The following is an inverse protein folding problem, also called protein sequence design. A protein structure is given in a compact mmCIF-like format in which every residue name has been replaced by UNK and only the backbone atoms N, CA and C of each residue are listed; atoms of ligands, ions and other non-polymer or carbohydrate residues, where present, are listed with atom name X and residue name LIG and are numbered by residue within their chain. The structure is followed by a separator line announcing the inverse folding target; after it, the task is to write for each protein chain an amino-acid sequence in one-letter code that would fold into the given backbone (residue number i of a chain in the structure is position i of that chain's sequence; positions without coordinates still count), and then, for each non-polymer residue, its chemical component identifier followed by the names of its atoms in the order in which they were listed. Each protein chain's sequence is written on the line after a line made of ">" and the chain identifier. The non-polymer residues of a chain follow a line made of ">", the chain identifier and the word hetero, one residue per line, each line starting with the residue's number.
data_IF_243283431737
#
_entry.id   IF_243283431737
#
_cell.length_a   1.000
_cell.length_b   1.000
_cell.length_c   1.000
_cell.angle_alpha   90.00
_cell.angle_beta   90.00
_cell.angle_gamma   90.00
#
_symmetry.space_group_name_H-M   'P 1'
#
loop_
_entity.id
_entity.type
_entity.pdbx_description
1 polymer ?
#
# COMPACT_ATOMS: atom_id res chain seq x y z
N UNK A 1 -23.01 13.34 -15.00
CA UNK A 1 -22.03 12.69 -14.14
C UNK A 1 -22.22 13.34 -12.74
N UNK A 2 -22.42 12.28 -11.78
CA UNK A 2 -23.00 12.32 -10.54
C UNK A 2 -22.02 12.79 -9.76
N UNK A 3 -21.93 14.48 -9.46
CA UNK A 3 -20.96 14.70 -8.41
C UNK A 3 -21.64 14.15 -7.42
N UNK A 4 -20.74 14.30 -6.12
CA UNK A 4 -21.75 14.31 -4.30
C UNK A 4 -20.96 15.81 -3.82
N UNK A 5 -21.59 16.06 -2.48
CA UNK A 5 -20.32 16.95 -1.79
C UNK A 5 -20.71 15.99 -0.64
N UNK A 6 -19.44 16.15 -0.20
CA UNK A 6 -18.71 15.78 0.95
C UNK A 6 -18.25 16.85 1.97
N UNK A 7 -18.66 16.72 3.60
CA UNK A 7 -17.32 17.01 4.46
C UNK A 7 -16.39 17.14 4.23
N UNK A 8 -15.35 18.35 4.11
CA UNK A 8 -14.04 18.61 4.25
C UNK A 8 -13.48 17.58 5.24
N UNK A 9 -13.51 17.79 6.37
CA UNK A 9 -13.40 17.39 8.23
C UNK A 9 -13.67 15.63 7.71
N UNK A 10 -14.68 15.35 7.75
CA UNK A 10 -15.13 13.82 7.63
C UNK A 10 -14.12 13.24 6.73
N UNK A 11 -14.41 13.94 5.27
CA UNK A 11 -13.11 13.20 4.53
C UNK A 11 -11.51 13.17 4.45
N UNK A 12 -11.09 14.28 5.39
CA UNK A 12 -10.08 13.94 5.72
C UNK A 12 -9.59 12.96 6.90
N UNK A 13 -10.82 12.68 8.19
CA UNK A 13 -10.50 11.77 8.66
C UNK A 13 -10.92 10.66 8.38
N UNK A 14 -11.41 9.83 7.63
CA UNK A 14 -11.49 8.68 6.32
C UNK A 14 -10.00 8.16 5.83
N UNK A 15 -9.19 9.97 4.90
CA UNK A 15 -8.54 9.86 4.31
C UNK A 15 -7.07 9.03 5.37
N UNK A 16 -7.22 9.77 6.62
CA UNK A 16 -6.74 9.43 7.34
C UNK A 16 -5.72 8.10 8.25
N UNK A 17 -7.42 7.76 8.41
CA UNK A 17 -7.29 6.47 8.69
C UNK A 17 -7.14 5.54 7.84
N UNK A 18 -7.74 5.57 6.34
CA UNK A 18 -7.35 4.66 5.28
C UNK A 18 -5.54 4.42 5.31
N UNK A 19 -4.86 5.69 5.17
CA UNK A 19 -3.68 5.91 4.96
C UNK A 19 -3.15 5.26 6.23
N UNK A 20 -3.12 5.27 7.64
CA UNK A 20 -2.79 4.63 9.30
C UNK A 20 -2.97 3.17 8.69
N UNK A 21 -3.89 2.87 8.43
CA UNK A 21 -4.23 1.37 7.85
C UNK A 21 -3.44 0.63 6.69
N UNK A 22 -3.74 1.29 6.00
CA UNK A 22 -2.49 1.12 4.08
C UNK A 22 -0.96 0.79 5.30
N UNK A 23 -0.73 2.09 5.80
CA UNK A 23 0.91 1.83 6.44
C UNK A 23 1.28 0.88 6.85
N UNK A 24 -0.29 0.26 8.05
CA UNK A 24 0.67 -0.81 9.33
C UNK A 24 0.00 -2.05 8.50
N UNK A 25 -0.68 -2.38 7.52
CA UNK A 25 -0.25 -3.49 6.14
C UNK A 25 0.65 -3.69 5.16
N UNK A 26 1.30 -2.39 4.90
CA UNK A 26 2.67 -1.79 4.22
C UNK A 26 3.59 -2.41 5.37
N UNK A 27 3.80 -1.78 6.28
CA UNK A 27 4.82 -2.62 7.29
C UNK A 27 5.08 -4.05 7.88
N UNK A 28 3.90 -4.51 8.07
CA UNK A 28 3.76 -6.01 8.28
C UNK A 28 3.97 -6.50 6.90
N UNK A 29 3.64 -6.49 5.94
CA UNK A 29 4.09 -7.32 4.69
C UNK A 29 5.68 -6.74 4.64
N UNK A 30 5.78 -6.00 4.74
CA UNK A 30 7.38 -5.80 5.00
C UNK A 30 8.56 -6.68 5.40
N UNK A 31 8.30 -6.80 6.46
CA UNK A 31 8.81 -7.35 7.61
C UNK A 31 8.92 -8.83 7.46
N UNK A 32 7.52 -9.28 6.76
CA UNK A 32 7.39 -10.90 6.16
C UNK A 32 8.44 -10.84 4.78
N UNK A 33 8.09 -9.94 3.89
CA UNK A 33 9.59 -9.95 2.93
C UNK A 33 10.74 -10.12 3.63
N UNK A 34 11.22 -9.46 4.17
CA UNK A 34 12.34 -9.56 4.72
C UNK A 34 13.17 -10.27 5.11
N UNK A 35 12.26 -11.14 6.38
CA UNK A 35 12.71 -12.18 6.83
C UNK A 35 12.40 -13.12 5.65
N UNK A 36 11.73 -13.23 4.40
CA UNK A 36 12.11 -14.71 3.64
C UNK A 36 13.27 -14.36 2.59
N UNK A 37 12.74 -13.08 2.02
CA UNK A 37 14.77 -12.54 1.20
C UNK A 37 15.62 -13.39 2.59
N UNK A 38 15.87 -13.04 3.76
CA UNK A 38 16.99 -13.38 4.58
C UNK A 38 17.15 -15.18 4.14
N UNK A 39 16.09 -15.97 4.49
CA UNK A 39 16.03 -17.29 4.27
C UNK A 39 16.59 -17.70 2.73
N UNK A 40 15.78 -17.05 1.78
CA UNK A 40 16.25 -17.32 0.27
C UNK A 40 18.00 -17.05 0.31
N UNK A 41 18.67 -15.55 1.04
CA UNK A 41 20.18 -15.29 0.83
C UNK A 41 20.38 -17.02 1.24
N UNK A 42 20.28 -17.09 2.50
CA UNK A 42 20.83 -17.66 3.59
C UNK A 42 21.17 -19.44 2.50
N UNK A 43 19.67 -19.99 1.82
CA UNK A 43 19.83 -21.18 1.56
C UNK A 43 20.80 -20.83 0.03
N UNK A 44 20.74 -19.96 -0.86
CA UNK A 44 21.61 -19.48 -1.53
C UNK A 44 23.06 -19.64 -1.51
N UNK A 45 23.31 -19.49 -0.53
CA UNK A 45 24.72 -19.00 0.51
C UNK A 45 25.13 -20.77 0.72
N UNK A 46 24.33 -21.18 1.68
CA UNK A 46 24.28 -22.83 1.31
C UNK A 46 24.60 -23.55 0.48
N UNK A 47 24.02 -23.22 -0.94
CA UNK A 47 24.43 -24.32 -2.41
C UNK A 47 25.50 -23.64 -2.55
N UNK A 48 25.55 -22.15 -2.62
CA UNK A 48 27.24 -21.91 -2.56
C UNK A 48 28.33 -22.46 -2.31
N UNK A 49 28.70 -22.49 -1.08
CA UNK A 49 29.23 -23.10 -0.41
C UNK A 49 29.74 -25.22 -0.48
N UNK A 50 28.63 -25.37 -1.29
CA UNK A 50 28.11 -26.92 -1.69
C UNK A 50 29.08 -27.30 -2.73
N UNK A 51 29.26 -26.02 -3.67
CA UNK A 51 29.93 -26.49 -5.13
C UNK A 51 28.36 -26.56 -5.83
N UNK A 52 27.36 -26.29 -5.07
CA UNK A 52 25.74 -26.45 -6.74
C UNK A 52 25.83 -24.98 -6.99
N UNK A 53 24.88 -25.23 -8.18
CA UNK A 53 24.15 -24.26 -8.99
C UNK A 53 23.42 -23.62 -7.91
N UNK A 54 23.53 -21.73 -7.98
CA UNK A 54 22.90 -20.98 -7.76
C UNK A 54 22.20 -20.31 -8.21
N UNK A 55 21.10 -19.83 -7.83
CA UNK A 55 19.70 -18.99 -8.72
C UNK A 55 20.83 -17.25 -7.92
N UNK A 56 20.94 -16.77 -8.45
CA UNK A 56 21.68 -14.92 -8.94
C UNK A 56 20.43 -14.08 -8.20
N UNK A 57 19.02 -14.32 -8.49
CA UNK A 57 18.01 -13.50 -8.52
C UNK A 57 16.98 -13.74 -7.41
N UNK A 58 16.46 -13.17 -6.22
CA UNK A 58 15.19 -13.58 -5.22
C UNK A 58 14.24 -13.38 -6.02
N UNK A 59 13.24 -14.48 -6.24
CA UNK A 59 12.01 -14.07 -6.99
C UNK A 59 11.05 -13.67 -6.10
N UNK A 60 10.68 -12.37 -5.17
CA UNK A 60 9.27 -12.49 -4.44
C UNK A 60 8.98 -11.04 -4.20
N UNK A 61 7.93 -11.53 -4.63
CA UNK A 61 6.79 -10.01 -4.86
C UNK A 61 7.49 -8.87 -4.27
N UNK A 62 7.84 -7.51 -3.86
CA UNK A 62 8.31 -6.66 -2.81
C UNK A 62 6.73 -5.54 -2.99
N UNK A 63 6.64 -5.88 -1.72
CA UNK A 63 5.87 -4.63 -1.09
C UNK A 63 5.89 -3.20 -1.53
N UNK A 64 4.84 -3.24 -1.97
CA UNK A 64 5.06 -1.71 -2.30
C UNK A 64 4.07 -0.58 -1.57
N UNK A 65 4.69 0.60 -1.33
CA UNK A 65 4.22 1.82 -0.36
C UNK A 65 3.52 2.94 -1.36
N UNK A 66 2.10 3.02 -0.99
CA UNK A 66 1.52 3.96 -1.44
C UNK A 66 1.00 5.11 -0.59
N UNK A 67 1.47 5.31 0.51
CA UNK A 67 1.49 6.29 1.67
C UNK A 67 1.36 7.64 1.02
N UNK A 68 1.63 7.57 -0.07
CA UNK A 68 2.37 9.41 -0.35
C UNK A 68 1.22 9.73 -1.09
N UNK A 69 0.34 8.68 -2.02
CA UNK A 69 -0.82 9.24 -2.78
C UNK A 69 -2.03 9.76 -1.49
N UNK A 70 -1.93 9.20 -0.33
CA UNK A 70 -2.91 9.15 0.69
C UNK A 70 -2.27 10.82 0.92
N UNK A 71 -1.06 11.12 1.41
CA UNK A 71 -0.40 12.35 1.87
C UNK A 71 -0.30 13.16 0.70
N UNK A 72 -0.46 13.27 -0.03
CA UNK A 72 -0.92 14.44 -1.66
C UNK A 72 -2.60 14.48 -1.38
N UNK A 73 -3.50 13.80 -1.07
CA UNK A 73 -5.03 13.84 -1.29
C UNK A 73 -5.28 14.78 -0.10
N UNK A 74 -4.73 14.41 1.35
CA UNK A 74 -4.62 14.88 1.92
C UNK A 74 -3.85 16.45 2.61
N UNK A 75 -3.14 16.82 2.04
CA UNK A 75 -2.30 18.09 2.01
C UNK A 75 -2.81 18.82 1.39
N UNK A 76 -3.54 18.39 -0.13
CA UNK A 76 -4.78 19.12 -0.93
C UNK A 76 -5.87 19.93 -0.25
N UNK A 77 -6.56 18.44 0.67
CA UNK A 77 -8.12 19.07 1.10
C UNK A 77 -7.36 19.82 2.72
N UNK A 78 -6.17 19.58 3.06
CA UNK A 78 -5.73 21.24 4.48
C UNK A 78 -5.17 22.56 3.44
N UNK A 79 -5.12 22.24 2.17
CA UNK A 79 -4.97 23.58 1.62
C UNK A 79 -6.26 24.03 1.27
N UNK A 80 -7.26 23.16 0.88
CA UNK A 80 -8.33 23.35 0.27
C UNK A 80 -9.88 24.25 1.35
N UNK A 81 -10.08 26.03 1.21
CA UNK A 81 -10.60 27.15 1.81
C UNK A 81 -12.37 26.67 1.95
N UNK A 82 -12.72 25.49 1.50
CA UNK A 82 -14.09 25.54 1.50
C UNK A 82 -14.28 24.19 2.69
N UNK A 83 -15.44 24.28 3.35
CA UNK A 83 -15.49 23.48 4.35
C UNK A 83 -16.29 22.17 3.47
N UNK A 84 -16.65 21.84 2.35
CA UNK A 84 -17.23 21.26 1.37
C UNK A 84 -16.08 20.76 0.68
N UNK A 85 -16.44 19.73 -0.11
CA UNK A 85 -15.87 19.38 -1.05
C UNK A 85 -16.64 18.32 -2.23
N UNK A 86 -16.70 18.65 -3.47
CA UNK A 86 -17.59 17.87 -4.34
C UNK A 86 -16.22 17.24 -4.96
N UNK A 87 -17.14 15.43 -4.94
CA UNK A 87 -16.40 13.97 -5.56
C UNK A 87 -16.94 13.87 -6.65
N UNK A 88 -16.53 13.23 -7.55
CA UNK A 88 -16.47 12.43 -8.52
C UNK A 88 -16.71 11.11 -7.98
N UNK A 89 -17.47 10.28 -9.16
CA UNK A 89 -17.97 8.92 -8.27
C UNK A 89 -16.59 8.11 -7.66
N UNK A 90 -15.28 8.14 -8.79
CA UNK A 90 -14.11 7.56 -8.86
C UNK A 90 -13.32 8.69 -7.69
N UNK A 91 -13.38 9.50 -7.26
CA UNK A 91 -12.66 9.86 -6.50
C UNK A 91 -13.73 9.65 -4.94
N UNK A 92 -14.88 8.94 -5.09
CA UNK A 92 -15.81 8.55 -3.65
C UNK A 92 -14.92 7.46 -4.15
N UNK A 93 -15.22 6.81 -4.87
CA UNK A 93 -14.67 4.99 -4.57
C UNK A 93 -13.31 5.34 -3.68
N UNK A 94 -12.33 6.14 -4.77
CA UNK A 94 -10.76 6.04 -3.99
C UNK A 94 -10.76 6.44 -2.65
N UNK A 95 -10.97 7.64 -2.22
CA UNK A 95 -11.06 8.44 -0.82
C UNK A 95 -11.82 7.79 -0.15
N UNK A 96 -12.89 7.84 -0.18
CA UNK A 96 -14.31 7.21 0.91
C UNK A 96 -13.84 5.51 1.25
N UNK A 97 -14.29 5.07 -0.35
CA UNK A 97 -14.33 3.18 -0.02
C UNK A 97 -12.66 2.78 0.16
N UNK A 98 -11.64 4.08 -0.24
CA UNK A 98 -10.43 2.89 0.02
C UNK A 98 -10.06 2.09 -1.42
N UNK A 99 -11.00 2.39 -2.56
CA UNK A 99 -10.46 1.46 -3.45
C UNK A 99 -9.38 1.76 -4.45
N UNK A 100 -8.33 2.30 -3.86
CA UNK A 100 -7.41 2.85 -4.77
C UNK A 100 -7.51 1.86 -6.37
N UNK A 101 -7.00 2.28 -7.60
CA UNK A 101 -6.60 1.39 -8.82
C UNK A 101 -5.08 0.71 -8.67
N UNK A 102 -4.40 1.01 -7.92
CA UNK A 102 -3.40 0.25 -7.03
C UNK A 102 -4.10 -1.27 -6.49
N UNK A 103 -4.60 -0.97 -5.70
CA UNK A 103 -4.91 -1.69 -4.26
C UNK A 103 -5.29 -3.50 -4.80
N UNK A 104 -5.20 -3.70 -6.02
CA UNK A 104 -5.53 -4.84 -6.56
C UNK A 104 -3.97 -5.49 -6.63
N UNK A 105 -2.92 -4.88 -7.41
CA UNK A 105 -1.68 -5.03 -7.36
C UNK A 105 -0.76 -4.92 -5.99
N UNK A 106 -1.55 -4.39 -5.09
CA UNK A 106 -1.08 -4.68 -3.47
C UNK A 106 -1.97 -5.85 -2.94
N UNK A 107 -3.13 -5.60 -3.13
CA UNK A 107 -3.33 -7.08 -2.97
C UNK A 107 -2.65 -7.97 -3.36
N UNK A 108 -2.45 -8.47 -4.63
CA UNK A 108 -1.90 -9.33 -5.35
C UNK A 108 0.17 -9.44 -4.81
N UNK A 109 0.48 -8.32 -4.39
CA UNK A 109 2.02 -8.64 -4.12
C UNK A 109 1.96 -8.41 -2.61
N UNK A 110 1.41 -8.82 -2.09
CA UNK A 110 1.41 -8.40 -0.37
C UNK A 110 0.28 -9.52 0.58
N UNK A 111 -0.70 -10.41 -0.13
CA UNK A 111 -1.24 -11.69 0.29
C UNK A 111 0.04 -12.41 0.85
N UNK A 112 0.91 -12.61 -0.24
CA UNK A 112 1.75 -13.64 0.32
C UNK A 112 2.55 -13.48 1.66
N UNK A 113 2.58 -12.34 2.09
CA UNK A 113 3.63 -12.37 3.72
C UNK A 113 2.15 -11.95 4.39
N UNK A 114 0.66 -11.68 4.14
CA UNK A 114 -0.07 -11.55 5.46
C UNK A 114 -1.04 -12.49 5.18
N UNK A 115 -0.71 -13.57 4.54
CA UNK A 115 -1.72 -14.83 4.82
C UNK A 115 -0.69 -15.83 5.88
N UNK A 116 -1.36 -15.87 7.25
CA UNK A 116 -0.70 -16.37 8.16
C UNK A 116 -1.55 -17.93 8.60
#
# INVERSE_FOLDING_TARGET
>A
MNKITVEKVELLEVLRTNRATHRAKFDKAQEVYRERVIRELETSLRRARAGDRVEHYIRLPIPEDHTDDYNRVVEMLEMHKYDSVELTQSEFQCYVQDEWGWLKTFAANTTSYLAD
#
